data_IF_950279788794
#
_entry.id   IF_950279788794
#
_cell.length_a   1.000
_cell.length_b   1.000
_cell.length_c   1.000
_cell.angle_alpha   90.00
_cell.angle_beta   90.00
_cell.angle_gamma   90.00
#
_symmetry.space_group_name_H-M   'P 1'
#
loop_
_entity.id
_entity.type
_entity.pdbx_description
1 polymer ?
#
# COMPACT_ATOMS: atom_id res chain seq x y z
N UNK A 1 46.23 -16.71 -22.60
CA UNK A 1 45.06 -15.87 -22.08
C UNK A 1 43.79 -16.34 -20.90
N UNK A 2 43.97 -16.18 -20.30
CA UNK A 2 42.90 -17.17 -19.09
C UNK A 2 41.43 -16.16 -19.17
N UNK A 3 40.60 -16.71 -19.55
CA UNK A 3 39.25 -16.00 -19.29
C UNK A 3 38.76 -15.88 -18.38
N UNK A 4 38.94 -14.44 -18.23
CA UNK A 4 38.25 -14.10 -16.34
C UNK A 4 37.38 -13.55 -16.76
N UNK A 5 35.89 -14.35 -16.97
CA UNK A 5 34.65 -14.13 -17.28
C UNK A 5 33.99 -15.33 -16.57
N UNK A 6 34.37 -16.32 -15.77
CA UNK A 6 33.39 -17.76 -16.00
C UNK A 6 33.57 -17.30 -14.21
N UNK A 7 33.26 -16.20 -13.55
CA UNK A 7 33.58 -16.09 -11.62
C UNK A 7 32.46 -14.81 -11.21
N UNK A 8 31.34 -14.57 -12.23
CA UNK A 8 30.05 -14.23 -12.05
C UNK A 8 29.17 -14.90 -11.54
N UNK A 9 29.10 -15.14 -10.55
CA UNK A 9 27.81 -15.51 -9.56
C UNK A 9 26.64 -14.50 -9.65
N UNK A 10 25.75 -14.85 -11.04
CA UNK A 10 24.37 -14.52 -11.71
C UNK A 10 23.22 -14.75 -10.61
N UNK A 11 23.60 -15.69 -9.34
CA UNK A 11 22.14 -15.88 -8.95
C UNK A 11 21.40 -14.77 -7.96
N UNK A 12 20.27 -14.66 -8.40
CA UNK A 12 19.43 -13.74 -7.93
C UNK A 12 19.93 -12.40 -8.59
N UNK A 13 20.24 -11.20 -9.16
CA UNK A 13 20.78 -10.64 -10.17
C UNK A 13 19.72 -10.13 -11.06
N UNK A 14 19.59 -11.09 -12.08
CA UNK A 14 18.41 -10.88 -13.37
C UNK A 14 17.20 -11.37 -12.49
N UNK A 15 16.85 -11.65 -11.26
CA UNK A 15 15.68 -11.84 -10.46
C UNK A 15 15.80 -9.85 -9.89
N UNK A 16 16.57 -9.96 -9.11
CA UNK A 16 16.20 -8.92 -8.57
C UNK A 16 16.40 -7.65 -9.79
N UNK A 17 17.10 -7.79 -10.38
CA UNK A 17 16.90 -6.67 -12.47
C UNK A 17 14.74 -6.63 -12.82
N UNK A 18 14.57 -7.85 -12.77
CA UNK A 18 13.25 -8.09 -13.24
C UNK A 18 12.25 -7.65 -12.12
N UNK A 19 12.16 -8.09 -11.35
CA UNK A 19 11.15 -7.96 -9.91
C UNK A 19 11.73 -6.56 -9.22
N UNK A 20 12.29 -5.66 -9.46
CA UNK A 20 13.32 -4.46 -8.71
C UNK A 20 13.86 -5.02 -7.62
N UNK A 21 14.04 -3.61 -6.77
CA UNK A 21 15.11 -4.60 -5.72
C UNK A 21 14.57 -5.11 -3.98
N UNK A 22 14.12 -5.92 -4.15
CA UNK A 22 13.09 -6.12 -3.16
C UNK A 22 13.52 -6.02 -1.64
N UNK A 23 14.47 -4.99 -1.30
CA UNK A 23 14.70 -4.62 0.05
C UNK A 23 13.73 -3.89 0.85
N UNK A 24 12.82 -3.58 0.48
CA UNK A 24 12.23 -3.08 1.43
C UNK A 24 11.48 -4.35 2.88
N UNK A 25 12.68 -4.31 3.95
CA UNK A 25 11.73 -5.02 5.27
C UNK A 25 10.93 -4.76 5.97
N UNK A 26 9.89 -5.66 6.02
CA UNK A 26 8.96 -4.92 6.90
C UNK A 26 9.07 -4.41 7.94
N UNK A 27 8.64 -2.99 8.62
CA UNK A 27 8.61 -2.47 9.50
C UNK A 27 7.92 -2.59 10.80
N UNK A 28 8.21 -2.69 12.06
CA UNK A 28 7.11 -2.67 13.16
C UNK A 28 5.44 -1.69 12.93
N UNK A 29 5.48 -1.08 12.24
CA UNK A 29 4.82 0.04 11.67
C UNK A 29 3.74 -0.45 10.74
N UNK A 30 4.72 -0.75 9.30
CA UNK A 30 3.74 -1.72 9.12
C UNK A 30 2.97 -2.69 9.28
N UNK A 31 3.86 -3.78 10.01
CA UNK A 31 2.83 -4.87 10.68
C UNK A 31 1.80 -4.80 11.55
N UNK A 32 2.00 -3.45 12.50
CA UNK A 32 1.27 -3.16 13.05
C UNK A 32 -0.50 -2.54 12.01
N UNK A 33 -0.30 -1.72 11.09
CA UNK A 33 -1.24 -1.52 10.26
C UNK A 33 -1.64 -2.58 9.92
N UNK A 34 -1.41 -3.43 9.07
CA UNK A 34 -1.70 -4.72 8.44
C UNK A 34 -2.66 -5.40 9.45
N UNK A 35 -2.10 -5.16 10.75
CA UNK A 35 -3.10 -5.85 12.01
C UNK A 35 -4.29 -4.96 12.14
N UNK A 36 -4.22 -3.52 12.30
CA UNK A 36 -5.02 -2.76 12.71
C UNK A 36 -6.23 -2.40 11.27
N UNK A 37 -5.56 -2.49 10.24
CA UNK A 37 -6.57 -2.29 9.22
C UNK A 37 -8.06 -2.95 9.41
N UNK A 38 -8.01 -4.30 9.20
CA UNK A 38 -9.45 -4.23 9.37
C UNK A 38 -10.60 -4.50 10.33
N UNK A 39 -9.56 -3.67 11.24
CA UNK A 39 -10.44 -3.53 12.74
C UNK A 39 -11.11 -2.40 12.78
N UNK A 40 -9.99 -1.08 11.65
CA UNK A 40 -10.61 -0.12 11.24
C UNK A 40 -11.57 0.11 10.43
N UNK A 41 -11.35 -1.00 9.52
CA UNK A 41 -12.27 -0.87 8.12
C UNK A 41 -14.16 -1.42 8.61
N UNK A 42 -13.77 -2.45 9.74
CA UNK A 42 -15.23 -2.90 10.41
C UNK A 42 -15.69 -1.81 11.27
N UNK A 43 -14.71 -0.72 11.59
CA UNK A 43 -15.45 0.38 12.41
C UNK A 43 -15.81 1.59 11.39
N UNK A 44 -15.37 1.79 10.36
CA UNK A 44 -16.04 2.75 9.63
C UNK A 44 -16.63 2.17 8.50
N UNK A 45 -17.13 0.90 8.28
CA UNK A 45 -18.35 0.22 8.04
C UNK A 45 -19.99 0.74 8.43
N UNK A 46 -19.22 0.33 10.01
CA UNK A 46 -20.10 0.39 11.57
C UNK A 46 -21.22 2.19 11.02
N UNK A 47 -19.58 3.34 11.35
CA UNK A 47 -20.26 4.19 11.08
C UNK A 47 -21.13 5.26 9.92
N UNK A 48 -20.44 4.52 8.56
CA UNK A 48 -20.88 4.59 7.63
C UNK A 48 -22.15 4.20 7.16
N UNK A 49 -22.64 3.12 8.01
CA UNK A 49 -24.16 1.99 7.70
C UNK A 49 -23.52 1.25 6.09
N UNK A 50 -22.26 1.03 6.25
CA UNK A 50 -21.95 0.26 4.91
C UNK A 50 -21.12 -0.65 4.88
N UNK A 51 -21.11 -1.52 3.99
CA UNK A 51 -20.14 -3.33 3.97
C UNK A 51 -19.60 -2.45 2.82
N UNK A 52 -17.80 -2.75 3.32
CA UNK A 52 -16.80 -2.09 2.87
C UNK A 52 -16.45 -3.87 1.84
N UNK A 53 -15.93 -4.01 1.03
CA UNK A 53 -15.26 -5.30 0.43
C UNK A 53 -13.89 -5.01 0.46
N UNK A 54 -13.03 -5.78 0.66
CA UNK A 54 -11.30 -5.36 0.52
C UNK A 54 -11.51 -6.25 -1.10
N UNK A 55 -10.36 -5.10 -1.38
CA UNK A 55 -9.94 -5.89 -3.08
C UNK A 55 -7.93 -5.90 -3.47
N UNK A 56 -7.84 -6.73 -4.15
CA UNK A 56 -6.69 -6.43 -4.23
C UNK A 56 -6.29 -5.14 -5.33
N UNK A 57 -4.57 -5.46 -6.30
CA UNK A 57 -4.67 -4.38 -7.25
C UNK A 57 -5.82 -4.41 -8.36
N UNK A 58 -6.46 -2.88 -8.53
CA UNK A 58 -7.34 -2.39 -9.51
C UNK A 58 -6.34 -1.39 -10.47
N UNK A 59 -6.31 -2.26 -11.50
CA UNK A 59 -5.85 -1.42 -12.94
C UNK A 59 -6.74 -0.32 -13.42
N UNK A 60 -6.25 1.10 -13.75
CA UNK A 60 -6.77 1.79 -14.37
C UNK A 60 -6.99 1.83 -16.16
N UNK A 61 -8.47 1.28 -16.57
CA UNK A 61 -8.31 0.49 -17.84
C UNK A 61 -7.80 1.53 -18.77
N UNK A 62 -7.52 2.39 -18.82
CA UNK A 62 -7.69 3.60 -19.80
C UNK A 62 -6.07 3.76 -19.81
N UNK A 63 -5.46 3.93 -18.59
CA UNK A 63 -3.59 3.30 -18.59
C UNK A 63 -3.42 2.37 -17.44
N UNK A 64 -3.25 1.46 -17.93
CA UNK A 64 -2.79 0.54 -17.23
C UNK A 64 -1.59 0.01 -16.97
N UNK A 65 -1.09 1.21 -16.52
CA UNK A 65 0.70 1.23 -15.96
C UNK A 65 0.04 1.87 -14.67
N UNK A 66 -0.84 2.42 -14.26
CA UNK A 66 -1.49 2.68 -13.40
C UNK A 66 -2.72 1.86 -12.36
N UNK A 67 -2.81 1.57 -11.29
CA UNK A 67 -3.59 1.10 -10.62
C UNK A 67 -3.35 1.76 -8.64
N UNK A 68 -4.30 0.90 -8.13
CA UNK A 68 -4.32 1.27 -6.98
C UNK A 68 -4.59 -0.24 -5.60
N UNK A 69 -4.54 -0.37 -5.15
CA UNK A 69 -5.13 -1.00 -3.98
C UNK A 69 -5.82 -0.70 -2.81
N UNK A 70 -7.34 -0.15 -2.89
CA UNK A 70 -7.88 0.19 -1.91
C UNK A 70 -7.87 -0.70 -0.79
N UNK A 71 -7.97 0.60 0.83
CA UNK A 71 -8.28 -0.89 1.76
C UNK A 71 -10.05 -1.47 2.07
N UNK A 72 -10.74 -0.07 1.52
CA UNK A 72 -11.97 -0.88 1.19
C UNK A 72 -12.37 -0.33 -0.07
N UNK A 73 -13.82 -0.82 -0.24
CA UNK A 73 -14.33 -0.04 -1.64
C UNK A 73 -16.08 -0.93 -1.37
N UNK A 74 -17.17 0.08 -1.43
CA UNK A 74 -18.47 -0.03 -1.62
C UNK A 74 -18.96 0.31 -3.00
N UNK A 75 -20.13 0.46 -2.94
CA UNK A 75 -21.02 1.12 -4.02
C UNK A 75 -21.09 2.86 -3.75
N UNK A 76 -20.41 3.39 -2.94
CA UNK A 76 -20.42 4.42 -2.62
C UNK A 76 -18.99 5.33 -2.32
N UNK A 77 -18.19 4.34 -1.58
CA UNK A 77 -16.89 4.74 -0.80
C UNK A 77 -16.05 4.26 -1.25
N UNK A 78 -14.60 4.43 -1.28
CA UNK A 78 -13.85 3.77 -1.68
C UNK A 78 -12.41 4.43 -0.30
N UNK A 79 -11.95 3.58 0.36
CA UNK A 79 -11.91 3.62 1.55
C UNK A 79 -10.09 3.55 1.18
N UNK A 80 -9.69 4.76 2.11
CA UNK A 80 -7.55 4.10 2.56
C UNK A 80 -7.85 4.54 3.84
N UNK A 81 -7.22 3.57 4.67
CA UNK A 81 -6.86 3.39 6.15
C UNK A 81 -5.33 3.78 6.42
N UNK A 82 -5.23 4.85 7.33
CA UNK A 82 -3.94 4.98 8.00
C UNK A 82 -3.90 4.66 9.78
N UNK A 83 -3.04 3.80 9.70
CA UNK A 83 -2.70 3.72 11.22
C UNK A 83 -1.24 4.06 11.84
N UNK A 84 -1.87 5.62 11.93
CA UNK A 84 -0.23 5.94 12.78
C UNK A 84 -0.10 5.42 13.84
N UNK A 85 1.69 5.36 14.35
CA UNK A 85 2.01 4.86 15.28
C UNK A 85 1.80 5.98 16.54
N UNK A 86 2.25 6.89 16.39
CA UNK A 86 1.78 8.23 17.34
C UNK A 86 1.14 9.18 17.29
N UNK A 87 0.16 9.59 18.29
CA UNK A 87 -0.99 10.12 18.24
C UNK A 87 -1.07 11.39 17.74
N UNK A 88 -0.16 11.76 17.04
CA UNK A 88 -0.36 13.43 16.14
C UNK A 88 -1.15 13.34 14.86
N UNK A 89 -2.76 12.76 15.65
CA UNK A 89 -3.66 12.92 14.60
C UNK A 89 -4.12 14.34 13.91
N UNK A 90 -3.67 15.45 14.83
CA UNK A 90 -3.72 17.11 14.61
C UNK A 90 -3.62 17.41 13.37
N UNK A 91 -2.25 16.19 12.49
CA UNK A 91 -1.65 17.42 11.37
C UNK A 91 -2.41 16.41 10.11
N UNK A 92 -2.60 15.62 10.15
CA UNK A 92 -2.92 14.63 9.40
C UNK A 92 -4.28 15.30 8.35
N UNK A 93 -5.11 16.06 9.32
CA UNK A 93 -6.42 16.07 8.62
C UNK A 93 -6.46 17.66 8.22
N UNK A 94 -5.87 18.33 8.48
CA UNK A 94 -6.01 20.31 8.16
C UNK A 94 -5.07 20.29 7.11
N UNK A 95 -4.29 19.46 6.67
CA UNK A 95 -3.71 19.96 5.39
C UNK A 95 -4.48 19.90 4.44
N UNK A 96 -5.54 18.95 3.94
CA UNK A 96 -6.03 17.84 3.13
C UNK A 96 -7.63 19.26 2.71
N UNK A 97 -8.26 19.94 3.77
CA UNK A 97 -9.64 20.61 3.41
C UNK A 97 -9.48 21.95 3.82
N UNK A 98 -8.17 22.61 3.71
CA UNK A 98 -8.13 23.92 4.02
C UNK A 98 -7.63 24.46 2.56
N UNK A 99 -7.27 23.80 1.58
CA UNK A 99 -6.50 24.19 -0.09
C UNK A 99 -7.88 23.66 -0.95
N UNK A 100 -9.40 23.78 -0.72
CA UNK A 100 -9.92 23.19 -1.94
C UNK A 100 -11.32 24.54 -1.25
N UNK A 101 -11.21 25.09 -0.61
CA UNK A 101 -12.17 26.32 -0.25
C UNK A 101 -12.51 27.85 -1.58
#
# INVERSE_FOLDING_TARGET
MTNSATRCSTEGVLVESIFGATSMTETSAMRRGLMLEEKVLKIVGKKYNTMFKKSGLILCKEYPVLGASPDGISEKYVVEIKCPVKKDIKKLYKAKWENKS
#
